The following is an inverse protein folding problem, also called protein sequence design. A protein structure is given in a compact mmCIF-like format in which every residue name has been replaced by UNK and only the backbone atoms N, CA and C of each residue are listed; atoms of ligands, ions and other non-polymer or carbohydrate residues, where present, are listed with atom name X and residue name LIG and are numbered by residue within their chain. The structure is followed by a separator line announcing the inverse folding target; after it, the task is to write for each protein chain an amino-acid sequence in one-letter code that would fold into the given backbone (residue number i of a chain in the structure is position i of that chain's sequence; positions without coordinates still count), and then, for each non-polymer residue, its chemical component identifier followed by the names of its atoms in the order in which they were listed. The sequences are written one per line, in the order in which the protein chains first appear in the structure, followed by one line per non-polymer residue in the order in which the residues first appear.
data_IF_472346987690
#
_entry.id   IF_472346987690
#
_cell.length_a   1.000
_cell.length_b   1.000
_cell.length_c   1.000
_cell.angle_alpha   90.00
_cell.angle_beta   90.00
_cell.angle_gamma   90.00
#
_symmetry.space_group_name_H-M   'P 1'
#
loop_
_entity.id
_entity.type
_entity.pdbx_description
1 polymer ?
#
# COMPACT_ATOMS: atom_id res chain seq x y z
N UNK A 1 -25.98 -48.03 26.41
CA UNK A 1 -26.25 -48.22 25.00
C UNK A 1 -26.39 -46.58 24.53
N UNK A 2 -25.67 -45.96 23.81
CA UNK A 2 -25.84 -44.82 23.13
C UNK A 2 -25.75 -43.15 24.47
N UNK A 3 -24.59 -42.80 24.13
CA UNK A 3 -24.16 -41.60 23.72
C UNK A 3 -24.86 -40.36 23.45
N UNK A 4 -24.54 -39.23 23.77
CA UNK A 4 -23.69 -37.86 22.87
C UNK A 4 -23.25 -36.97 23.29
N UNK A 5 -21.37 -37.09 23.55
CA UNK A 5 -21.48 -35.57 24.01
C UNK A 5 -21.59 -34.99 22.83
N UNK A 6 -21.92 -33.47 23.57
CA UNK A 6 -22.19 -32.16 22.17
C UNK A 6 -21.12 -31.48 22.51
N UNK A 7 -20.19 -31.66 21.49
CA UNK A 7 -19.31 -30.73 21.44
C UNK A 7 -19.55 -29.15 20.74
N UNK A 8 -19.10 -28.61 21.79
CA UNK A 8 -19.68 -26.79 21.40
C UNK A 8 -17.89 -26.14 20.27
N UNK A 9 -19.41 -25.99 19.23
CA UNK A 9 -18.08 -25.48 18.58
C UNK A 9 -17.37 -24.54 18.37
N UNK A 10 -15.67 -24.45 18.46
CA UNK A 10 -14.79 -23.30 18.10
C UNK A 10 -15.39 -22.54 16.86
N UNK A 11 -16.32 -21.90 17.08
CA UNK A 11 -16.60 -20.85 15.73
C UNK A 11 -15.15 -19.86 15.34
N UNK A 12 -13.98 -20.43 14.70
CA UNK A 12 -13.02 -19.83 13.99
C UNK A 12 -13.52 -18.85 13.00
N UNK A 13 -13.77 -17.33 13.87
CA UNK A 13 -13.55 -16.17 13.14
C UNK A 13 -12.10 -16.22 12.08
N UNK A 14 -12.62 -16.68 10.51
CA UNK A 14 -11.75 -16.24 9.69
C UNK A 14 -11.92 -15.18 9.36
N UNK A 15 -11.35 -14.51 10.29
CA UNK A 15 -11.07 -12.90 9.07
C UNK A 15 -10.61 -13.23 8.11
N UNK A 16 -11.42 -13.29 6.81
CA UNK A 16 -10.95 -13.08 5.14
C UNK A 16 -10.46 -12.10 5.25
N UNK A 17 -9.34 -11.88 5.76
CA UNK A 17 -7.62 -10.58 4.64
C UNK A 17 -8.50 -10.94 3.29
N UNK A 18 -9.11 -10.49 2.59
CA UNK A 18 -9.24 -10.39 0.80
C UNK A 18 -8.13 -9.72 0.62
N UNK A 19 -6.69 -9.97 1.02
CA UNK A 19 -5.94 -9.30 -0.18
C UNK A 19 -5.98 -9.78 -1.16
N UNK A 20 -6.98 -8.58 -2.03
CA UNK A 20 -7.25 -9.02 -3.78
C UNK A 20 -5.68 -8.85 -3.94
N UNK A 21 -5.22 -9.97 -4.72
CA UNK A 21 -4.25 -9.95 -5.55
C UNK A 21 -3.67 -8.95 -6.66
N UNK A 22 -4.17 -7.82 -6.82
CA UNK A 22 -4.47 -6.72 -7.60
C UNK A 22 -3.33 -7.01 -8.84
N UNK A 23 -3.52 -7.37 -9.99
CA UNK A 23 -2.19 -6.89 -10.86
C UNK A 23 -1.14 -5.69 -10.45
N UNK A 24 -0.34 -5.96 -10.09
CA UNK A 24 1.13 -5.12 -9.64
C UNK A 24 1.35 -4.14 -10.76
N UNK A 25 0.98 -3.20 -11.51
CA UNK A 25 1.01 -2.35 -12.57
C UNK A 25 2.27 -1.92 -11.67
N UNK A 26 3.70 -1.78 -12.35
CA UNK A 26 4.63 -0.78 -12.36
C UNK A 26 4.67 0.52 -13.03
N UNK A 27 4.63 1.75 -12.61
CA UNK A 27 4.93 2.83 -13.67
C UNK A 27 5.89 3.25 -13.76
N UNK A 28 6.81 3.93 -13.95
CA UNK A 28 8.18 4.87 -13.79
C UNK A 28 7.39 6.10 -12.91
N UNK A 29 7.90 6.58 -12.03
CA UNK A 29 7.37 7.71 -11.44
C UNK A 29 8.13 8.92 -12.40
N UNK A 30 7.26 9.94 -11.88
CA UNK A 30 7.28 11.14 -13.41
C UNK A 30 8.74 12.06 -12.98
N UNK A 31 9.23 12.22 -13.25
CA UNK A 31 10.76 12.77 -13.18
C UNK A 31 11.80 12.05 -12.56
N UNK A 32 11.55 10.67 -11.90
CA UNK A 32 12.51 9.89 -11.55
C UNK A 32 12.82 9.44 -12.69
N UNK A 33 14.36 8.58 -12.81
CA UNK A 33 14.99 7.65 -13.40
C UNK A 33 14.87 6.27 -13.31
N UNK A 34 14.99 5.87 -11.63
CA UNK A 34 14.76 4.69 -11.52
C UNK A 34 13.62 4.67 -10.30
N UNK A 35 12.55 4.98 -9.67
CA UNK A 35 11.80 4.85 -8.81
C UNK A 35 10.73 4.67 -9.39
N UNK A 36 9.80 3.59 -9.02
CA UNK A 36 8.57 3.75 -9.74
C UNK A 36 7.32 3.31 -8.99
N UNK A 37 5.95 3.47 -8.85
CA UNK A 37 4.94 3.77 -8.03
C UNK A 37 4.20 2.25 -8.40
N UNK A 38 3.42 1.59 -7.92
CA UNK A 38 2.32 0.78 -8.45
C UNK A 38 0.88 1.47 -8.32
N UNK A 39 0.52 1.37 -9.71
CA UNK A 39 -0.92 2.20 -9.77
C UNK A 39 -1.75 1.17 -9.48
N UNK A 40 -2.10 0.18 -9.00
CA UNK A 40 -2.98 -0.86 -8.75
C UNK A 40 -3.30 -0.41 -7.11
N UNK A 41 -2.28 -0.31 -6.74
CA UNK A 41 -1.97 0.33 -5.10
C UNK A 41 -2.44 1.01 -4.91
N UNK A 42 -2.49 2.19 -5.41
CA UNK A 42 -2.83 3.78 -5.49
C UNK A 42 -4.58 3.63 -5.07
N UNK A 43 -4.98 4.47 -4.12
CA UNK A 43 -6.21 4.21 -3.49
C UNK A 43 -6.05 5.45 -2.70
N UNK A 44 -7.63 6.05 -2.41
CA UNK A 44 -8.02 7.16 -1.19
C UNK A 44 -8.49 6.20 -0.24
N UNK A 45 -8.02 6.52 1.11
CA UNK A 45 -8.83 5.94 2.31
C UNK A 45 -10.14 6.57 2.91
N UNK A 46 -10.87 5.73 2.60
CA UNK A 46 -12.39 6.45 2.47
C UNK A 46 -12.67 7.32 4.22
N UNK A 47 -11.85 6.66 5.21
CA UNK A 47 -12.05 7.11 6.72
C UNK A 47 -11.23 8.78 6.86
N UNK A 48 -9.95 8.85 6.34
CA UNK A 48 -9.33 9.73 6.34
C UNK A 48 -8.73 10.69 5.55
N UNK A 49 -9.62 10.08 4.37
CA UNK A 49 -9.06 10.55 2.71
C UNK A 49 -7.67 10.90 2.44
N UNK A 50 -6.39 10.40 3.19
CA UNK A 50 -5.47 10.37 2.71
C UNK A 50 -5.39 9.29 1.48
N UNK A 51 -4.48 9.45 0.83
CA UNK A 51 -3.77 8.39 -0.56
C UNK A 51 -2.51 8.21 -0.16
N UNK A 52 -3.02 6.69 -0.53
CA UNK A 52 -1.93 5.50 -0.21
C UNK A 52 -0.97 5.05 -1.82
N UNK A 53 0.36 5.52 -1.45
CA UNK A 53 1.01 5.38 -2.15
C UNK A 53 2.15 4.35 -2.18
N UNK A 54 2.25 3.48 -2.59
CA UNK A 54 3.78 2.70 -2.95
C UNK A 54 4.51 2.64 -3.50
N UNK A 55 6.00 2.54 -3.34
CA UNK A 55 7.41 3.30 -4.49
C UNK A 55 8.37 1.76 -4.29
N UNK A 56 9.03 1.97 -5.61
CA UNK A 56 9.97 0.65 -5.31
C UNK A 56 10.89 1.57 -6.60
N UNK A 57 12.26 1.40 -6.14
CA UNK A 57 13.10 1.54 -6.77
C UNK A 57 13.94 0.45 -7.70
N UNK A 58 14.25 0.26 -8.90
CA UNK A 58 14.78 -1.17 -9.74
C UNK A 58 14.29 -1.02 -11.12
N UNK A 59 13.94 -1.79 -11.59
CA UNK A 59 14.00 -2.43 -12.98
C UNK A 59 12.77 -3.03 -13.25
N UNK A 60 11.26 -2.87 -13.58
CA UNK A 60 10.21 -3.74 -13.61
C UNK A 60 10.14 -4.71 -14.63
N UNK A 61 9.63 -5.57 -14.49
CA UNK A 61 9.49 -6.99 -15.40
C UNK A 61 8.26 -7.68 -14.69
N UNK A 62 7.20 -6.94 -14.92
CA UNK A 62 5.77 -7.50 -14.51
C UNK A 62 5.63 -6.66 -12.66
N UNK A 63 4.92 -8.20 -11.39
CA UNK A 63 4.87 -8.29 -10.77
C UNK A 63 6.29 -7.73 -9.99
N UNK A 64 6.07 -6.79 -8.96
CA UNK A 64 7.37 -7.18 -7.81
C UNK A 64 8.41 -7.80 -7.49
N UNK A 65 7.53 -8.94 -7.12
CA UNK A 65 8.48 -10.57 -7.32
C UNK A 65 9.50 -10.82 -8.22
N UNK A 66 8.90 -10.35 -9.64
CA UNK A 66 9.26 -11.04 -10.48
C UNK A 66 10.90 -9.82 -11.20
N UNK A 67 10.52 -8.67 -10.19
CA UNK A 67 11.80 -8.13 -10.81
C UNK A 67 13.14 -8.47 -10.43
N UNK A 68 14.15 -8.14 -11.46
CA UNK A 68 15.40 -8.89 -11.15
C UNK A 68 16.19 -8.01 -9.85
N UNK A 69 16.66 -8.97 -8.77
CA UNK A 69 17.10 -9.41 -7.52
C UNK A 69 18.11 -8.24 -7.73
N UNK A 70 19.31 -8.30 -8.49
CA UNK A 70 20.65 -7.31 -8.82
C UNK A 70 20.19 -5.96 -8.80
N UNK A 71 18.87 -5.31 -9.27
CA UNK A 71 18.48 -4.32 -9.61
C UNK A 71 17.34 -3.69 -8.54
N UNK A 72 16.46 -5.07 -8.16
CA UNK A 72 15.14 -4.05 -6.61
C UNK A 72 15.81 -3.98 -5.32
N UNK A 73 15.24 -2.68 -5.69
CA UNK A 73 15.16 -2.13 -4.33
C UNK A 73 13.75 -1.89 -3.24
N UNK A 74 13.84 -2.11 -1.96
CA UNK A 74 12.21 -2.45 -1.47
C UNK A 74 11.50 -1.45 -1.75
N UNK A 75 10.42 -1.93 -1.72
CA UNK A 75 8.83 -1.12 -1.64
C UNK A 75 9.26 -0.45 -0.27
N UNK A 76 8.75 1.13 -0.61
CA UNK A 76 7.96 2.21 0.68
C UNK A 76 6.18 2.16 0.58
N UNK A 77 5.86 1.96 1.24
CA UNK A 77 4.52 2.26 1.65
C UNK A 77 4.33 4.01 2.47
N UNK A 78 3.85 4.38 2.30
CA UNK A 78 3.30 5.87 2.05
C UNK A 78 1.61 5.89 2.14
N UNK A 79 0.90 6.19 3.24
CA UNK A 79 0.00 7.79 3.04
C UNK A 79 0.31 8.99 3.13
N UNK A 80 -0.21 9.70 1.87
CA UNK A 80 -0.12 11.04 1.77
C UNK A 80 -1.73 12.10 2.18
N UNK A 81 -1.36 12.93 2.95
CA UNK A 81 -2.33 14.34 3.67
C UNK A 81 -2.17 15.22 2.57
N UNK A 82 -2.34 14.94 1.12
CA UNK A 82 -2.18 15.83 0.23
C UNK A 82 -2.78 17.11 0.73
N UNK A 83 -3.95 17.59 1.07
CA UNK A 83 -4.13 18.96 1.67
C UNK A 83 -3.17 19.53 2.74
N UNK A 84 -2.74 19.18 3.63
CA UNK A 84 -1.81 19.35 4.44
C UNK A 84 -0.61 19.18 3.80
N UNK A 85 0.16 18.89 2.74
CA UNK A 85 1.57 18.36 2.45
C UNK A 85 2.17 17.51 3.17
N UNK A 86 1.41 16.41 3.68
CA UNK A 86 2.38 15.90 4.85
C UNK A 86 2.28 14.19 4.24
N UNK A 87 3.00 13.47 4.81
CA UNK A 87 2.98 11.57 4.52
C UNK A 87 3.01 10.97 5.70
N UNK A 88 2.87 9.89 6.20
CA UNK A 88 3.13 8.98 7.14
C UNK A 88 3.83 7.50 6.42
N UNK A 89 5.14 7.35 7.16
CA UNK A 89 5.37 5.96 6.72
C UNK A 89 4.86 4.80 7.29
N UNK A 90 4.47 4.00 6.06
CA UNK A 90 3.56 2.87 6.47
C UNK A 90 4.39 1.71 6.29
N UNK A 91 5.89 1.68 6.15
CA UNK A 91 7.11 0.84 6.27
C UNK A 91 7.71 0.50 5.29
N UNK A 92 8.36 -0.72 5.32
CA UNK A 92 9.14 -1.38 4.22
C UNK A 92 8.90 -2.56 3.71
N UNK A 93 8.86 -3.00 2.55
CA UNK A 93 8.32 -4.51 2.17
C UNK A 93 9.69 -4.84 1.02
N UNK A 94 9.71 -6.33 1.23
CA UNK A 94 11.00 -6.90 0.27
C UNK A 94 10.58 -7.95 -0.44
N UNK A 95 8.83 -8.46 -0.21
CA UNK A 95 8.05 -9.56 -0.86
C UNK A 95 7.28 -9.28 -1.60
N UNK A 96 6.48 -8.29 -1.55
CA UNK A 96 5.36 -7.46 -2.23
C UNK A 96 3.95 -7.87 -0.83
N UNK A 97 3.89 -8.28 -0.14
CA UNK A 97 2.90 -8.92 0.42
C UNK A 97 2.67 -8.12 2.09
N UNK A 98 3.62 -6.47 2.28
CA UNK A 98 3.01 -6.03 3.20
C UNK A 98 1.73 -5.52 2.75
N UNK A 99 0.89 -5.57 4.10
CA UNK A 99 -0.05 -4.69 4.47
C UNK A 99 -0.15 -4.30 4.93
N UNK A 100 -1.27 -2.95 5.22
CA UNK A 100 -1.37 -1.82 5.93
C UNK A 100 -2.23 -2.06 7.42
N UNK A 101 -0.79 -1.77 8.28
CA UNK A 101 -1.38 -2.12 9.30
C UNK A 101 -2.30 -1.49 10.27
N UNK A 102 -2.99 -1.89 11.54
CA UNK A 102 -3.85 -1.10 11.86
C UNK A 102 -3.87 -0.03 12.61
N UNK A 103 -3.89 0.95 13.35
CA UNK A 103 -4.43 2.26 13.58
C UNK A 103 -3.34 3.12 12.98
N UNK A 104 -2.41 2.60 11.62
CA UNK A 104 -1.59 3.41 10.83
C UNK A 104 -2.19 5.30 11.04
N UNK A 105 -3.44 5.63 10.67
CA UNK A 105 -3.42 6.64 10.44
C UNK A 105 -3.26 7.49 11.90
N UNK A 106 -2.94 7.22 12.72
CA UNK A 106 -2.63 7.98 13.72
C UNK A 106 -0.69 8.20 13.74
N UNK A 107 0.03 7.44 12.65
CA UNK A 107 1.15 7.72 12.47
C UNK A 107 1.81 9.25 12.74
N UNK A 108 2.72 9.38 13.40
CA UNK A 108 4.18 10.66 12.85
C UNK A 108 3.76 10.76 11.34
N UNK A 109 2.59 12.09 11.24
CA UNK A 109 3.12 12.84 10.15
C UNK A 109 4.29 13.96 9.83
N UNK A 110 4.42 13.84 9.05
CA UNK A 110 5.80 14.27 8.11
C UNK A 110 5.89 15.49 7.25
N UNK A 111 6.58 16.18 7.20
CA UNK A 111 6.04 17.01 6.13
C UNK A 111 6.76 16.66 5.12
N UNK A 112 6.43 17.56 3.66
CA UNK A 112 7.24 17.40 2.27
C UNK A 112 6.58 15.88 1.76
N UNK A 113 5.97 16.31 1.05
CA UNK A 113 5.46 14.65 0.52
C UNK A 113 6.82 14.72 -0.84
N UNK A 114 7.22 15.62 -1.12
CA UNK A 114 7.98 15.37 -2.75
C UNK A 114 9.29 15.02 -2.12
N UNK A 115 10.00 15.15 -0.73
CA UNK A 115 10.93 14.67 -0.46
C UNK A 115 10.87 13.23 -0.08
N UNK A 116 9.64 12.95 0.33
CA UNK A 116 9.67 11.25 0.22
C UNK A 116 9.32 10.26 -0.59
N UNK A 117 8.23 10.73 -1.62
CA UNK A 117 7.21 9.94 -2.76
C UNK A 117 7.78 10.68 -4.10
N UNK A 118 8.83 11.37 -4.24
CA UNK A 118 8.77 12.14 -5.57
C UNK A 118 7.64 12.71 -6.20
N UNK A 119 8.13 12.71 -7.72
CA UNK A 119 6.66 12.51 -8.81
C UNK A 119 5.44 11.63 -8.58
N UNK A 120 5.68 10.66 -7.74
CA UNK A 120 4.66 9.97 -7.54
C UNK A 120 3.67 10.29 -6.67
N UNK A 121 4.30 10.56 -5.48
CA UNK A 121 3.41 11.35 -4.33
C UNK A 121 2.84 13.42 -5.06
N UNK A 122 3.58 13.83 -5.64
CA UNK A 122 2.55 14.74 -6.53
C UNK A 122 1.43 14.15 -8.05
N UNK A 123 2.07 13.30 -8.59
CA UNK A 123 1.10 12.66 -9.37
C UNK A 123 -0.09 11.79 -8.78
N UNK A 124 -0.10 11.50 -6.86
CA UNK A 124 -1.09 10.99 -6.81
C UNK A 124 -1.89 11.83 -6.08
N UNK A 125 -1.22 13.12 -5.42
CA UNK A 125 -2.42 14.16 -4.82
C UNK A 125 -3.07 15.04 -5.88
N UNK A 126 -2.60 15.09 -7.17
CA UNK A 126 -3.34 15.35 -8.16
C UNK A 126 -4.24 14.57 -8.77
N UNK A 127 -4.47 13.43 -9.06
CA UNK A 127 -4.98 12.18 -8.96
C UNK A 127 -5.88 11.67 -8.15
N UNK A 128 -5.78 12.82 -6.74
CA UNK A 128 -6.22 11.81 -5.55
C UNK A 128 -8.33 11.46 -5.51
N UNK A 129 -8.65 12.71 -6.28
CA UNK A 129 -10.40 12.69 -6.78
C UNK A 129 -11.01 11.91 -7.57
N UNK A 130 -9.89 10.79 -8.25
CA UNK A 130 -10.15 10.08 -9.61
C UNK A 130 -9.64 8.81 -9.05
N UNK A 131 -8.72 8.99 -7.92
CA UNK A 131 -8.71 7.46 -7.27
C UNK A 131 -9.84 6.57 -6.64
N UNK A 132 -9.55 5.01 -6.85
CA UNK A 132 -10.14 4.42 -6.26
C UNK A 132 -10.55 4.60 -4.35
N UNK A 133 -11.85 4.51 -3.48
CA UNK A 133 -11.76 4.66 -2.26
C UNK A 133 -11.41 3.09 -1.63
N UNK A 134 -11.45 2.73 -0.76
CA UNK A 134 -11.19 2.08 -0.21
C UNK A 134 -11.54 2.05 1.67
N UNK A 135 -11.81 1.01 2.35
CA UNK A 135 -12.02 1.18 3.75
C UNK A 135 -10.85 0.84 4.09
N UNK A 136 -10.24 1.12 4.58
CA UNK A 136 -8.93 0.42 4.91
C UNK A 136 -8.51 0.35 6.56
N UNK A 137 -7.88 -0.82 7.17
CA UNK A 137 -7.53 -1.25 8.37
C UNK A 137 -7.96 -0.29 9.56
#
# INVERSE_FOLDING_TARGET
MNNRLVLALLGLAAASVATFALAETWKPSPGESRTFYDEDFMRVDSKSGMVLVRIADGKPNGPYRNWPAASRGPILLFALDCAANKWIDLGMDFTGDLGIGKGWRNGEKIEDISAAVGGAGKLACEARDSLPKADLP
#
